data_IF_911029382556
#
_entry.id   IF_911029382556
#
_cell.length_a   1.000
_cell.length_b   1.000
_cell.length_c   1.000
_cell.angle_alpha   90.00
_cell.angle_beta   90.00
_cell.angle_gamma   90.00
#
_symmetry.space_group_name_H-M   'P 1'
#
loop_
_entity.id
_entity.type
_entity.pdbx_description
1 polymer ?
#
# COMPACT_ATOMS: atom_id res chain seq x y z
N UNK A 1 35.53 15.37 82.64
CA UNK A 1 35.03 15.96 81.60
C UNK A 1 35.87 15.67 80.51
N UNK A 2 35.07 15.10 79.65
CA UNK A 2 35.27 14.66 78.17
C UNK A 2 34.31 15.07 77.43
N UNK A 3 34.96 15.63 76.31
CA UNK A 3 33.70 16.45 74.99
C UNK A 3 33.24 15.01 74.32
N UNK A 4 32.31 14.73 74.01
CA UNK A 4 31.65 14.14 73.12
C UNK A 4 31.63 14.03 71.86
N UNK A 5 32.10 13.14 70.59
CA UNK A 5 32.49 13.81 69.54
C UNK A 5 31.20 13.30 68.69
N UNK A 6 30.29 14.61 68.18
CA UNK A 6 29.42 14.29 67.41
C UNK A 6 29.54 13.75 66.21
N UNK A 7 28.51 12.20 65.90
CA UNK A 7 28.79 11.57 64.57
C UNK A 7 28.22 12.06 63.44
N UNK A 8 28.79 13.00 62.78
CA UNK A 8 27.95 13.36 61.79
C UNK A 8 27.30 11.99 60.44
N UNK A 9 26.17 11.69 60.61
CA UNK A 9 25.13 11.23 59.66
C UNK A 9 25.64 11.78 58.26
N UNK A 10 26.70 10.64 57.91
CA UNK A 10 26.48 11.12 55.76
C UNK A 10 24.99 10.90 55.32
N UNK A 11 24.64 11.43 54.82
CA UNK A 11 23.21 12.04 54.19
C UNK A 11 23.52 11.15 52.53
N UNK A 12 23.20 10.14 52.37
CA UNK A 12 23.36 9.53 51.23
C UNK A 12 22.61 10.42 49.95
N UNK A 13 23.51 10.81 49.03
CA UNK A 13 22.32 11.69 48.07
C UNK A 13 21.63 10.52 47.14
N UNK A 14 20.19 11.39 46.70
CA UNK A 14 19.50 10.62 45.90
C UNK A 14 20.18 9.87 44.25
N UNK A 15 20.25 8.51 44.11
CA UNK A 15 20.31 8.06 43.07
C UNK A 15 19.71 8.96 42.14
N UNK A 16 19.70 9.54 41.06
CA UNK A 16 19.11 9.92 39.61
C UNK A 16 18.56 8.53 39.39
N UNK A 17 16.97 8.45 38.71
CA UNK A 17 16.72 7.49 37.89
C UNK A 17 17.82 7.01 37.02
N UNK A 18 17.47 6.04 36.60
CA UNK A 18 18.17 5.47 35.12
C UNK A 18 17.22 5.53 34.12
N UNK A 19 17.86 6.03 33.54
CA UNK A 19 16.85 6.63 32.24
C UNK A 19 16.56 5.09 31.84
N UNK A 20 15.79 4.62 30.65
CA UNK A 20 15.23 3.38 30.24
C UNK A 20 16.04 3.51 28.84
N UNK A 21 16.50 2.14 29.17
CA UNK A 21 17.38 2.30 27.32
C UNK A 21 16.47 2.64 26.14
N UNK A 22 16.63 3.16 25.19
CA UNK A 22 16.13 3.41 24.13
C UNK A 22 15.46 1.75 23.81
N UNK A 23 14.61 2.33 23.27
CA UNK A 23 13.47 0.54 22.74
C UNK A 23 14.28 0.19 21.03
N UNK A 24 14.67 -1.01 21.14
CA UNK A 24 15.03 -1.49 19.84
C UNK A 24 13.96 -1.57 19.04
N UNK A 25 14.49 -0.86 17.82
CA UNK A 25 13.20 -0.43 16.45
C UNK A 25 12.87 -1.92 16.08
N UNK A 26 11.36 -2.39 16.05
CA UNK A 26 10.71 -3.11 16.03
C UNK A 26 11.32 -3.73 14.07
N UNK A 27 11.56 -4.95 14.07
CA UNK A 27 11.69 -5.57 12.93
C UNK A 27 11.21 -5.49 11.61
N UNK A 28 11.14 -5.39 10.09
CA UNK A 28 10.14 -5.45 9.64
C UNK A 28 9.40 -6.88 9.35
N UNK A 29 7.50 -6.16 9.64
CA UNK A 29 6.96 -7.49 9.83
C UNK A 29 6.16 -7.22 8.60
N UNK A 30 6.32 -6.67 7.67
CA UNK A 30 5.96 -7.05 5.98
C UNK A 30 6.52 -8.35 5.40
N UNK A 31 4.95 -9.06 5.43
CA UNK A 31 5.50 -10.36 4.54
C UNK A 31 5.72 -11.36 5.48
N UNK A 32 5.82 -11.11 6.79
CA UNK A 32 5.96 -12.52 7.92
C UNK A 32 5.92 -13.25 7.97
N UNK A 33 4.06 -13.06 7.94
CA UNK A 33 2.73 -13.92 8.29
C UNK A 33 3.05 -15.17 7.21
N UNK A 34 3.05 -14.60 5.55
CA UNK A 34 2.90 -15.42 4.68
C UNK A 34 4.27 -16.38 4.53
N UNK A 35 5.69 -15.53 4.61
CA UNK A 35 6.79 -16.79 5.38
C UNK A 35 6.68 -17.78 6.37
N UNK A 36 5.93 -17.49 7.53
CA UNK A 36 5.90 -18.83 8.25
C UNK A 36 4.53 -19.46 7.86
N UNK A 37 3.36 -19.30 6.51
CA UNK A 37 2.64 -20.01 6.39
C UNK A 37 3.09 -20.77 5.59
N UNK A 38 3.73 -20.38 4.47
CA UNK A 38 5.20 -20.61 3.23
C UNK A 38 6.05 -21.64 3.98
N UNK A 39 6.39 -21.72 5.34
CA UNK A 39 7.59 -22.91 5.91
C UNK A 39 6.62 -23.72 6.54
N UNK A 40 5.59 -23.75 6.70
CA UNK A 40 4.83 -24.39 7.62
C UNK A 40 4.18 -25.57 6.61
N UNK A 41 3.79 -25.20 5.80
CA UNK A 41 3.12 -25.80 4.38
C UNK A 41 4.08 -26.50 3.95
N UNK A 42 5.73 -25.71 3.84
CA UNK A 42 6.40 -26.74 3.04
C UNK A 42 6.75 -26.49 1.31
N UNK A 43 5.37 -25.02 0.90
CA UNK A 43 5.25 -24.72 -0.15
C UNK A 43 4.67 -23.27 -0.37
N UNK A 44 4.95 -22.59 -1.81
CA UNK A 44 3.87 -21.97 -1.53
C UNK A 44 2.32 -21.60 -1.76
N UNK A 45 1.72 -20.90 -0.74
CA UNK A 45 0.44 -20.65 -1.19
C UNK A 45 -0.29 -20.75 -2.68
N UNK A 46 -1.07 -21.88 -3.07
CA UNK A 46 -1.90 -21.27 -4.02
C UNK A 46 -2.59 -20.23 -3.99
N UNK A 47 -2.78 -19.90 -5.15
CA UNK A 47 -3.94 -18.82 -5.12
C UNK A 47 -4.03 -18.77 -6.89
N UNK A 48 -6.00 -19.07 -7.19
CA UNK A 48 -6.33 -19.30 -7.81
C UNK A 48 -7.56 -18.45 -8.30
N UNK A 49 -8.12 -17.70 -9.25
CA UNK A 49 -9.29 -16.37 -9.64
C UNK A 49 -9.95 -17.62 -10.38
N UNK A 50 -10.90 -16.94 -9.84
CA UNK A 50 -11.70 -17.75 -10.79
C UNK A 50 -12.59 -16.62 -11.84
N UNK A 51 -13.08 -17.12 -13.16
CA UNK A 51 -13.10 -15.98 -14.38
C UNK A 51 -14.17 -14.66 -14.17
N UNK A 52 -13.99 -13.42 -14.38
CA UNK A 52 -15.04 -12.15 -13.82
C UNK A 52 -14.34 -11.86 -12.94
N UNK A 53 -14.14 -12.57 -11.64
CA UNK A 53 -13.40 -12.02 -10.26
C UNK A 53 -11.97 -11.16 -10.58
N UNK A 54 -11.54 -10.40 -9.54
CA UNK A 54 -10.52 -9.75 -8.85
C UNK A 54 -9.49 -10.38 -8.32
N UNK A 55 -10.54 -11.19 -7.32
CA UNK A 55 -9.29 -11.96 -5.86
C UNK A 55 -9.96 -13.39 -5.97
N UNK A 56 -9.01 -14.15 -5.97
CA UNK A 56 -9.58 -15.60 -5.18
C UNK A 56 -10.59 -15.79 -4.02
N UNK A 57 -11.63 -16.95 -4.46
CA UNK A 57 -12.31 -16.94 -3.40
C UNK A 57 -12.10 -17.26 -1.92
N UNK A 58 -11.47 -17.88 -1.72
CA UNK A 58 -10.73 -18.16 -0.24
C UNK A 58 -10.11 -16.45 0.36
N UNK A 59 -10.71 -16.51 1.68
CA UNK A 59 -10.68 -15.01 1.83
C UNK A 59 -8.87 -14.93 2.69
N UNK A 60 -8.53 -16.40 2.72
CA UNK A 60 -6.79 -15.64 3.18
C UNK A 60 -6.20 -16.35 2.09
N UNK A 61 -6.20 -16.40 1.27
CA UNK A 61 -5.61 -16.23 -0.18
C UNK A 61 -5.70 -14.95 -0.61
N UNK A 62 -7.06 -14.40 -0.46
CA UNK A 62 -7.21 -13.06 -1.24
C UNK A 62 -6.43 -11.89 -0.13
N UNK A 63 -6.27 -12.24 1.06
CA UNK A 63 -6.08 -11.43 1.74
C UNK A 63 -4.41 -11.07 1.78
N UNK A 64 -3.84 -12.47 1.79
CA UNK A 64 -2.34 -12.60 1.21
C UNK A 64 -1.61 -12.34 -0.43
N UNK A 65 -2.57 -12.30 -0.95
CA UNK A 65 -2.12 -11.96 -2.47
C UNK A 65 -2.24 -10.22 -2.84
N UNK A 66 -3.26 -9.65 -1.98
CA UNK A 66 -3.24 -8.59 -2.46
C UNK A 66 -2.34 -7.85 -1.51
N UNK A 67 -2.25 -7.87 -0.49
CA UNK A 67 -1.22 -7.61 1.05
C UNK A 67 0.58 -7.86 0.22
N UNK A 68 0.89 -8.85 -0.75
CA UNK A 68 2.23 -8.90 -0.89
C UNK A 68 1.92 -8.50 -2.24
N UNK A 69 1.50 -8.64 -3.54
CA UNK A 69 1.01 -7.26 -3.94
C UNK A 69 1.65 -5.94 -3.97
N UNK A 70 0.52 -5.71 -2.86
CA UNK A 70 0.35 -4.48 -2.21
C UNK A 70 2.22 -3.90 -2.07
N UNK A 71 2.82 -4.80 -1.47
CA UNK A 71 4.25 -4.50 -1.10
C UNK A 71 5.04 -4.38 -1.93
N UNK A 72 4.95 -5.27 -3.24
CA UNK A 72 6.07 -5.68 -4.42
C UNK A 72 5.09 -4.09 -5.23
N UNK A 73 4.47 -3.71 -5.42
CA UNK A 73 3.74 -2.63 -5.87
C UNK A 73 4.78 -1.23 -5.63
N UNK A 74 4.58 -1.10 -3.88
CA UNK A 74 5.30 -0.16 -3.15
C UNK A 74 6.96 -0.18 -3.07
N UNK A 75 7.63 -1.41 -3.49
CA UNK A 75 8.75 -1.19 -3.53
C UNK A 75 9.47 -1.06 -4.45
N UNK A 76 9.11 -1.29 -5.74
CA UNK A 76 9.23 -2.10 -7.18
C UNK A 76 8.69 -1.32 -7.69
N UNK A 77 7.57 -1.26 -8.07
CA UNK A 77 6.91 -0.75 -9.39
C UNK A 77 7.01 0.79 -9.44
N UNK A 78 7.50 1.43 -10.54
CA UNK A 78 7.35 2.68 -10.79
C UNK A 78 5.96 3.38 -10.78
N UNK A 79 5.73 4.73 -10.33
CA UNK A 79 5.03 5.43 -10.43
C UNK A 79 4.57 6.25 -11.97
N UNK A 80 3.84 5.96 -12.72
CA UNK A 80 3.86 6.25 -13.84
C UNK A 80 2.68 7.61 -13.97
N UNK A 81 2.63 7.98 -14.80
CA UNK A 81 1.45 9.53 -15.57
C UNK A 81 0.11 8.54 -15.36
N UNK A 82 0.55 7.39 -16.67
CA UNK A 82 -0.80 7.06 -17.51
C UNK A 82 -0.44 5.52 -17.04
N UNK A 83 -1.63 4.67 -17.04
CA UNK A 83 -1.57 3.31 -17.23
C UNK A 83 -1.47 2.79 -18.59
N UNK A 84 -1.62 3.67 -19.52
CA UNK A 84 -1.17 3.31 -20.80
C UNK A 84 0.25 3.04 -21.29
N UNK A 85 1.11 3.61 -20.25
CA UNK A 85 2.66 3.84 -20.16
C UNK A 85 3.11 2.59 -19.52
N UNK A 86 2.42 1.30 -18.80
CA UNK A 86 2.62 0.28 -18.34
C UNK A 86 2.57 -0.68 -19.51
N UNK A 87 1.45 -0.41 -20.58
CA UNK A 87 0.94 -1.56 -21.45
C UNK A 87 1.94 -1.32 -22.43
N UNK A 88 2.54 0.09 -23.07
CA UNK A 88 4.09 0.16 -23.83
C UNK A 88 4.96 -1.07 -23.52
N UNK A 89 5.45 -0.65 -22.01
CA UNK A 89 6.60 -1.14 -21.41
C UNK A 89 6.04 -2.51 -20.58
N UNK A 90 5.92 -3.55 -21.11
CA UNK A 90 5.84 -4.71 -20.59
C UNK A 90 6.82 -5.02 -19.47
N UNK A 91 8.13 -4.72 -19.49
CA UNK A 91 9.10 -5.40 -17.92
C UNK A 91 8.61 -4.91 -17.18
N UNK A 92 7.55 -3.72 -16.54
CA UNK A 92 6.70 -3.13 -15.22
C UNK A 92 5.79 -4.36 -15.01
N UNK A 93 5.18 -4.86 -15.71
CA UNK A 93 4.05 -5.71 -15.43
C UNK A 93 5.01 -7.07 -15.05
N UNK A 94 5.77 -7.77 -16.09
CA UNK A 94 6.54 -9.16 -15.77
C UNK A 94 7.65 -9.19 -14.59
N UNK A 95 7.90 -7.33 -14.11
CA UNK A 95 9.17 -7.68 -13.03
C UNK A 95 7.82 -7.69 -11.83
N UNK A 96 6.71 -7.12 -11.77
CA UNK A 96 5.30 -7.47 -10.87
C UNK A 96 5.52 -8.74 -10.68
N UNK A 97 5.01 -9.52 -11.85
CA UNK A 97 4.30 -10.91 -11.42
C UNK A 97 5.37 -12.07 -11.58
N UNK A 98 6.72 -11.65 -11.71
CA UNK A 98 8.04 -12.58 -11.55
C UNK A 98 8.32 -12.32 -9.98
N UNK A 99 8.21 -11.56 -9.36
CA UNK A 99 8.39 -11.01 -7.72
C UNK A 99 7.25 -11.83 -6.93
N UNK A 100 5.88 -11.64 -7.76
CA UNK A 100 4.54 -12.25 -6.96
C UNK A 100 4.45 -13.80 -7.03
N UNK A 101 4.91 -14.06 -7.81
CA UNK A 101 5.14 -15.76 -8.65
C UNK A 101 6.59 -16.49 -7.92
N UNK A 102 7.25 -15.25 -7.26
CA UNK A 102 8.31 -16.28 -6.16
C UNK A 102 7.51 -16.07 -4.40
N UNK A 103 6.85 -15.49 -4.60
CA UNK A 103 6.37 -15.45 -3.30
C UNK A 103 4.83 -16.87 -2.84
N UNK A 104 3.99 -16.60 -4.16
CA UNK A 104 2.92 -17.19 -4.26
C UNK A 104 2.91 -18.07 -5.53
N UNK A 105 2.44 -19.31 -5.35
CA UNK A 105 1.70 -20.23 -6.55
C UNK A 105 0.93 -19.54 -7.51
N UNK A 106 1.56 -18.89 -8.17
CA UNK A 106 0.32 -18.22 -9.12
C UNK A 106 0.68 -18.64 -10.71
N UNK A 107 -0.65 -19.54 -11.31
CA UNK A 107 -0.39 -19.82 -12.73
C UNK A 107 -0.59 -18.96 -13.54
N UNK A 108 0.69 -18.31 -14.24
CA UNK A 108 0.72 -17.47 -14.81
C UNK A 108 -0.08 -17.29 -16.54
N UNK A 109 -0.38 -18.51 -16.84
CA UNK A 109 -0.97 -19.24 -17.84
C UNK A 109 -2.26 -18.66 -17.96
N UNK A 110 -2.94 -18.78 -16.66
CA UNK A 110 -4.30 -18.71 -16.42
C UNK A 110 -4.91 -17.31 -16.37
N UNK A 111 -5.56 -17.03 -17.60
CA UNK A 111 -6.46 -15.57 -18.23
C UNK A 111 -7.30 -14.77 -16.96
N UNK A 112 -7.71 -15.58 -15.41
CA UNK A 112 -8.43 -14.89 -14.93
C UNK A 112 -7.15 -13.99 -13.86
N UNK A 113 -6.22 -14.89 -13.76
CA UNK A 113 -5.29 -15.08 -12.89
C UNK A 113 -4.50 -14.11 -13.27
N UNK A 114 -4.08 -13.91 -14.36
CA UNK A 114 -3.92 -12.58 -15.08
C UNK A 114 -4.18 -10.96 -15.24
N UNK A 115 -5.92 -11.35 -15.12
CA UNK A 115 -6.51 -10.20 -15.52
C UNK A 115 -6.34 -9.90 -14.14
N UNK A 116 -6.61 -10.59 -12.91
CA UNK A 116 -7.02 -10.15 -11.33
C UNK A 116 -5.18 -9.60 -10.96
N UNK A 117 -3.81 -10.10 -11.67
CA UNK A 117 -2.88 -9.03 -11.21
C UNK A 117 -2.69 -8.06 -11.90
N UNK A 118 -3.41 -8.01 -13.10
CA UNK A 118 -3.74 -6.43 -13.57
C UNK A 118 -3.74 -5.74 -13.24
N UNK A 119 -5.67 -6.01 -12.41
CA UNK A 119 -6.07 -5.30 -11.65
C UNK A 119 -5.69 -4.67 -10.47
N UNK A 120 -5.15 -5.24 -9.90
CA UNK A 120 -4.24 -5.26 -8.43
C UNK A 120 -3.62 -4.17 -8.71
N UNK A 121 -2.47 -4.58 -9.41
CA UNK A 121 -1.32 -3.47 -10.14
C UNK A 121 -2.03 -2.13 -10.38
N UNK A 122 -2.90 -2.52 -11.53
CA UNK A 122 -3.58 -0.96 -11.93
C UNK A 122 -4.21 -0.13 -10.18
N UNK A 123 -4.84 -0.83 -9.71
CA UNK A 123 -5.36 0.16 -8.38
C UNK A 123 -4.72 0.55 -7.67
N UNK A 124 -3.35 -0.22 -7.38
CA UNK A 124 -2.08 -0.10 -6.28
C UNK A 124 -1.24 1.09 -7.09
N UNK A 125 -1.15 1.21 -8.20
CA UNK A 125 -0.21 2.28 -8.54
C UNK A 125 -1.10 3.99 -8.95
N UNK A 126 -2.69 3.08 -8.71
CA UNK A 126 -3.19 4.70 -9.20
C UNK A 126 -3.68 4.91 -7.41
N UNK A 127 -3.50 4.22 -6.71
CA UNK A 127 -3.38 4.38 -5.16
C UNK A 127 -2.58 5.10 -4.89
N UNK A 128 -0.58 4.94 -5.29
CA UNK A 128 -0.03 5.05 -4.68
C UNK A 128 0.14 6.70 -5.28
N UNK A 129 -0.29 7.01 -6.49
CA UNK A 129 -0.03 8.26 -7.20
C UNK A 129 -1.22 9.37 -7.01
N UNK A 130 -1.97 8.94 -6.17
CA UNK A 130 -2.91 9.68 -5.29
C UNK A 130 -2.15 9.92 -4.08
N UNK A 131 -1.88 9.28 -3.06
CA UNK A 131 -0.85 9.18 -1.93
C UNK A 131 0.37 10.40 -1.86
N UNK A 132 0.80 10.10 -3.27
CA UNK A 132 2.05 10.89 -3.34
C UNK A 132 1.85 12.45 -3.92
N UNK A 133 0.65 12.56 -4.58
CA UNK A 133 0.30 13.92 -5.09
C UNK A 133 -0.35 14.65 -3.69
N UNK A 134 -1.56 14.02 -2.73
CA UNK A 134 -1.71 14.36 -1.49
C UNK A 134 -0.43 15.22 -0.92
N UNK A 135 0.75 14.63 -0.67
CA UNK A 135 1.48 14.25 0.32
C UNK A 135 2.82 15.77 -0.27
N UNK A 136 3.04 15.57 -1.46
CA UNK A 136 3.96 16.29 -2.53
C UNK A 136 3.89 17.37 -3.02
N UNK A 137 2.76 17.31 -3.25
CA UNK A 137 2.25 18.59 -4.22
C UNK A 137 1.05 19.63 -4.16
N UNK A 138 -0.18 18.85 -3.47
CA UNK A 138 -1.55 19.13 -2.68
C UNK A 138 -0.88 20.75 -2.13
N UNK A 139 -1.55 21.62 -1.89
CA UNK A 139 -0.83 22.44 -1.12
C UNK A 139 0.43 23.39 -1.01
N UNK A 140 1.64 23.01 -2.00
CA UNK A 140 2.86 23.53 -2.05
C UNK A 140 2.62 24.34 -3.28
N UNK A 141 3.30 25.26 -3.26
CA UNK A 141 3.63 26.11 -4.07
C UNK A 141 4.49 25.78 -5.26
N UNK A 142 4.71 26.21 -6.41
CA UNK A 142 5.67 25.64 -7.82
C UNK A 142 7.24 25.29 -7.03
N UNK A 143 7.50 26.66 -6.19
CA UNK A 143 9.40 26.79 -5.98
C UNK A 143 9.09 25.59 -4.60
N UNK A 144 8.41 25.12 -4.11
CA UNK A 144 8.32 23.97 -2.53
C UNK A 144 8.54 22.71 -3.30
N UNK A 145 7.74 22.20 -4.40
CA UNK A 145 7.83 20.92 -5.35
C UNK A 145 9.09 20.56 -5.26
N UNK A 146 10.12 19.54 -4.29
CA UNK A 146 11.52 18.97 -4.74
C UNK A 146 11.26 18.66 -6.33
N UNK A 147 12.52 18.95 -7.11
CA UNK A 147 13.28 18.10 -8.53
C UNK A 147 13.54 17.27 -8.20
N UNK A 148 13.61 16.51 -7.08
CA UNK A 148 13.88 15.07 -6.80
C UNK A 148 12.60 14.12 -5.99
N UNK A 149 12.99 13.25 -6.84
CA UNK A 149 11.83 12.19 -6.15
C UNK A 149 12.18 11.93 -4.89
N UNK A 150 10.59 11.63 -4.46
CA UNK A 150 10.32 11.20 -2.85
C UNK A 150 10.76 9.70 -2.61
N UNK A 151 10.53 9.09 -3.30
CA UNK A 151 10.49 7.50 -3.33
C UNK A 151 11.54 7.17 -4.12
N UNK A 152 12.07 5.94 -3.76
CA UNK A 152 13.38 5.34 -4.28
C UNK A 152 12.77 4.55 -5.24
N UNK A 153 11.66 4.27 -5.35
CA UNK A 153 11.50 3.20 -6.26
C UNK A 153 10.78 3.65 -7.72
N UNK A 154 11.47 5.18 -7.83
CA UNK A 154 10.86 5.44 -9.22
C UNK A 154 12.02 6.99 -9.32
N UNK A 155 12.42 7.19 -10.65
CA UNK A 155 13.41 8.23 -11.05
C UNK A 155 13.23 9.74 -10.71
N UNK A 156 13.96 11.02 -10.82
CA UNK A 156 13.65 11.90 -10.37
C UNK A 156 12.69 12.57 -12.19
N UNK A 157 13.08 12.02 -13.02
CA UNK A 157 12.39 12.33 -14.65
C UNK A 157 10.81 11.11 -14.23
N UNK A 158 10.61 10.45 -14.32
CA UNK A 158 9.30 10.15 -13.78
C UNK A 158 8.68 10.33 -12.54
N UNK A 159 8.89 11.46 -11.49
CA UNK A 159 8.53 12.26 -10.76
C UNK A 159 8.35 13.58 -11.45
N UNK A 160 8.97 14.10 -12.50
CA UNK A 160 8.96 15.56 -12.95
C UNK A 160 8.08 15.40 -13.50
N UNK A 161 7.62 14.16 -14.59
CA UNK A 161 6.56 13.88 -15.70
C UNK A 161 5.46 13.62 -15.15
N UNK A 162 5.35 13.47 -13.58
CA UNK A 162 3.82 13.35 -12.39
C UNK A 162 3.77 14.71 -12.20
N UNK A 163 4.65 16.22 -12.00
CA UNK A 163 4.73 17.01 -11.18
C UNK A 163 4.00 17.91 -12.98
N UNK A 164 4.19 17.52 -13.70
CA UNK A 164 3.88 18.39 -15.45
C UNK A 164 2.49 17.95 -15.51
N UNK A 165 2.34 16.63 -14.96
CA UNK A 165 1.02 16.15 -15.62
C UNK A 165 0.11 17.01 -14.31
N UNK A 166 0.79 17.13 -12.83
CA UNK A 166 -0.75 17.43 -12.04
C UNK A 166 -0.71 18.82 -11.87
N UNK A 167 0.34 19.85 -13.07
CA UNK A 167 0.49 21.04 -12.96
C UNK A 167 0.02 21.68 -14.45
N UNK A 168 -0.52 20.86 -15.22
CA UNK A 168 -1.26 21.06 -16.55
C UNK A 168 -3.12 21.34 -15.81
N UNK A 169 -3.33 22.83 -16.57
CA UNK A 169 -4.27 23.55 -15.93
C UNK A 169 -5.48 22.88 -16.28
N UNK A 170 -5.49 21.90 -17.36
CA UNK A 170 -6.66 20.77 -17.84
C UNK A 170 -7.18 20.09 -16.18
N UNK A 171 -5.99 19.39 -15.69
CA UNK A 171 -5.87 18.23 -14.23
C UNK A 171 -5.53 19.44 -13.24
N UNK A 172 -6.13 20.63 -13.25
CA UNK A 172 -6.38 21.47 -11.83
C UNK A 172 -7.46 22.24 -11.77
N UNK A 173 -8.32 22.12 -13.11
CA UNK A 173 -10.08 21.92 -12.99
C UNK A 173 -10.35 21.27 -12.06
N UNK A 174 -9.96 19.87 -12.01
CA UNK A 174 -10.33 19.16 -11.15
C UNK A 174 -10.03 18.83 -9.29
N UNK A 175 -9.28 19.88 -8.88
CA UNK A 175 -8.95 19.87 -8.00
C UNK A 175 -9.95 20.84 -6.72
N UNK A 176 -10.63 21.85 -7.74
CA UNK A 176 -11.27 22.39 -6.84
C UNK A 176 -12.49 21.64 -5.97
N UNK A 177 -12.92 20.27 -6.58
CA UNK A 177 -14.22 19.88 -6.07
C UNK A 177 -14.23 19.03 -5.18
N UNK A 178 -12.85 18.60 -4.97
CA UNK A 178 -12.54 17.69 -3.53
C UNK A 178 -12.13 18.52 -2.00
N UNK A 179 -11.99 20.06 -2.33
CA UNK A 179 -12.47 21.02 -1.19
C UNK A 179 -14.07 20.46 -0.16
N UNK A 180 -13.25 19.82 1.05
CA UNK A 180 -14.35 19.74 2.06
C UNK A 180 -15.54 19.16 1.44
N UNK A 181 -15.51 18.12 2.29
CA UNK A 181 -16.76 17.48 2.08
C UNK A 181 -17.61 17.94 3.58
N UNK A 182 -18.60 18.69 3.08
CA UNK A 182 -19.67 18.92 4.10
C UNK A 182 -20.03 18.17 4.84
N UNK A 183 -19.72 18.13 6.48
CA UNK A 183 -20.15 17.00 7.34
C UNK A 183 -21.69 17.55 7.66
N UNK A 184 -22.31 16.92 6.34
CA UNK A 184 -23.62 16.58 6.68
C UNK A 184 -24.28 16.13 5.36
N UNK A 185 -23.74 15.02 4.75
CA UNK A 185 -24.88 13.98 5.04
C UNK A 185 -23.65 12.07 4.72
N UNK A 186 -24.54 11.54 5.80
CA UNK A 186 -24.57 10.10 5.78
C UNK A 186 -25.15 9.41 4.82
N UNK A 187 -24.67 9.80 3.98
CA UNK A 187 -25.18 8.50 2.53
C UNK A 187 -24.33 7.37 2.64
N UNK A 188 -25.30 6.38 2.87
CA UNK A 188 -24.56 5.20 3.24
C UNK A 188 -24.22 4.67 1.96
N UNK A 189 -22.53 4.26 2.11
CA UNK A 189 -22.08 3.97 0.95
C UNK A 189 -22.50 2.42 0.18
N UNK A 190 -23.33 2.04 -0.20
CA UNK A 190 -23.95 1.11 -1.04
C UNK A 190 -23.21 0.23 -0.36
N UNK A 191 -23.10 -1.02 0.22
CA UNK A 191 -22.64 -2.13 0.91
C UNK A 191 -22.23 -2.76 -0.47
N UNK A 192 -23.63 -2.86 -1.03
CA UNK A 192 -23.45 -3.87 -2.34
C UNK A 192 -22.38 -3.37 -3.39
N UNK A 193 -22.74 -2.12 -3.63
CA UNK A 193 -21.68 -1.01 -4.51
C UNK A 193 -20.33 -1.13 -4.31
N UNK A 194 -19.76 -1.02 -2.83
CA UNK A 194 -18.67 -1.37 -2.13
C UNK A 194 -18.27 -2.84 -2.47
N UNK A 195 -18.80 -3.70 -2.51
CA UNK A 195 -18.84 -5.41 -2.37
C UNK A 195 -18.00 -5.62 -3.85
N UNK A 196 -19.02 -4.97 -4.47
CA UNK A 196 -19.01 -5.27 -6.12
C UNK A 196 -18.09 -5.06 -6.91
N UNK A 197 -17.75 -3.33 -6.64
CA UNK A 197 -16.38 -2.67 -7.31
C UNK A 197 -14.99 -3.98 -6.74
N UNK A 198 -15.04 -3.88 -5.30
CA UNK A 198 -14.26 -4.78 -4.86
C UNK A 198 -13.52 -6.36 -5.21
N UNK A 199 -14.80 -6.90 -5.40
CA UNK A 199 -15.24 -8.19 -5.75
C UNK A 199 -14.74 -8.88 -7.21
N UNK A 200 -15.72 -7.82 -8.31
CA UNK A 200 -16.29 -8.01 -9.86
C UNK A 200 -15.38 -7.19 -10.20
N UNK A 201 -15.21 -7.66 -11.32
CA UNK A 201 -14.53 -7.54 -12.82
C UNK A 201 -15.12 -6.27 -13.54
N UNK A 202 -14.96 -5.01 -14.06
CA UNK A 202 -15.76 -4.59 -14.58
C UNK A 202 -16.70 -4.62 -15.60
N UNK A 203 -16.30 -6.02 -16.35
CA UNK A 203 -16.62 -6.35 -17.63
C UNK A 203 -17.77 -7.85 -17.04
N UNK A 204 -17.71 -8.16 -15.96
CA UNK A 204 -18.46 -9.16 -15.45
C UNK A 204 -18.81 -8.90 -13.93
N UNK A 205 -20.34 -8.25 -14.01
CA UNK A 205 -20.58 -7.65 -13.59
C UNK A 205 -20.87 -9.20 -11.54
N UNK A 206 -21.75 -9.45 -10.74
CA UNK A 206 -22.20 -10.26 -9.91
C UNK A 206 -22.67 -11.54 -10.23
N UNK A 207 -22.39 -12.18 -10.22
CA UNK A 207 -22.93 -13.67 -10.43
C UNK A 207 -24.52 -13.86 -10.39
N UNK A 208 -25.41 -14.16 -10.37
CA UNK A 208 -26.93 -14.33 -10.18
C UNK A 208 -26.29 -14.98 -8.64
N UNK A 209 -26.07 -16.18 -7.92
CA UNK A 209 -26.04 -16.28 -6.30
C UNK A 209 -25.57 -15.64 -5.44
N UNK A 210 -24.82 -14.64 -5.88
CA UNK A 210 -23.89 -12.99 -5.81
C UNK A 210 -25.17 -12.31 -5.25
N UNK A 211 -26.23 -12.03 -6.14
CA UNK A 211 -26.68 -11.16 -5.98
C UNK A 211 -28.49 -11.53 -5.09
N UNK A 212 -28.45 -12.59 -5.00
CA UNK A 212 -29.54 -13.22 -3.79
C UNK A 212 -28.77 -13.29 -2.31
N UNK A 213 -27.95 -13.12 -2.23
CA UNK A 213 -27.21 -13.46 -1.01
C UNK A 213 -26.72 -11.74 -0.28
N UNK A 214 -27.21 -11.00 -1.28
CA UNK A 214 -26.49 -9.71 -0.64
C UNK A 214 -28.41 -8.59 -0.44
#
# INVERSE_FOLDING_TARGET
MAPGVRATKRVRAPQAPAQRAPRRPRPPTKGTQLDRMTKAMGRRMPVAVAEGKKRPHEPVQAAKFASEAGVIIRDNVPVLPHWKLYKKDDQHYKNFVGKLSGRLAINTNDKPTDDACTDVMRSGVRQRRYRLKQKYFNGLSANEISKTSPVNCMSDEQWRALVAKWSDPKNMKHQRNNAEPSTDTHEELDVVEAFTSCHTSSKHGLSEPAREAV
#
